data_IF_559875706805
#
_entry.id   IF_559875706805
#
_cell.length_a   1.000
_cell.length_b   1.000
_cell.length_c   1.000
_cell.angle_alpha   90.00
_cell.angle_beta   90.00
_cell.angle_gamma   90.00
#
_symmetry.space_group_name_H-M   'P 1'
#
loop_
_entity.id
_entity.type
_entity.pdbx_description
1 polymer ?
#
# COMPACT_ATOMS: atom_id res chain seq x y z
N UNK A 1 31.98 45.69 4.19
CA UNK A 1 30.80 46.65 3.90
C UNK A 1 30.23 45.59 2.28
N UNK A 2 28.87 45.53 2.57
CA UNK A 2 28.14 44.01 2.40
C UNK A 2 28.06 44.89 0.45
N UNK A 3 28.24 43.43 -0.85
CA UNK A 3 27.81 43.49 -1.52
C UNK A 3 26.99 41.76 -1.55
N UNK A 4 25.92 42.11 -1.91
CA UNK A 4 25.10 40.81 -2.20
C UNK A 4 24.93 39.85 -3.35
N UNK A 5 25.27 38.98 -3.60
CA UNK A 5 25.16 38.49 -4.61
C UNK A 5 24.11 37.19 -4.45
N UNK A 6 22.95 38.02 -4.90
CA UNK A 6 21.40 37.30 -5.43
C UNK A 6 21.61 36.23 -6.56
N UNK A 7 21.97 35.15 -5.89
CA UNK A 7 21.93 33.29 -6.26
C UNK A 7 20.39 33.43 -7.16
N UNK A 8 20.31 33.59 -8.10
CA UNK A 8 18.92 33.41 -9.38
C UNK A 8 18.59 31.65 -8.87
N UNK A 9 17.87 31.44 -7.91
CA UNK A 9 17.33 30.11 -8.26
C UNK A 9 16.54 29.91 -9.09
N UNK A 10 17.25 28.53 -10.09
CA UNK A 10 16.03 28.63 -11.35
C UNK A 10 14.51 28.14 -10.78
N UNK A 11 13.72 29.25 -11.02
CA UNK A 11 12.14 29.13 -10.92
C UNK A 11 11.64 27.89 -12.02
N UNK A 12 11.24 26.91 -11.36
CA UNK A 12 10.40 25.40 -11.61
C UNK A 12 9.56 26.49 -12.41
N UNK A 13 8.79 26.42 -13.64
CA UNK A 13 7.92 26.54 -14.30
C UNK A 13 6.46 26.15 -13.29
N UNK A 14 5.82 27.03 -12.69
CA UNK A 14 4.31 26.67 -12.29
C UNK A 14 3.87 26.21 -13.58
N UNK A 15 3.83 25.24 -14.01
CA UNK A 15 2.68 24.50 -15.05
C UNK A 15 1.71 24.70 -14.81
N UNK A 16 0.71 25.61 -14.75
CA UNK A 16 -0.54 25.67 -14.72
C UNK A 16 -1.41 24.55 -15.27
N UNK A 17 -1.78 24.09 -14.34
CA UNK A 17 -3.10 22.83 -14.94
C UNK A 17 -3.55 23.10 -16.51
N UNK A 18 -3.98 24.34 -16.52
CA UNK A 18 -4.30 25.09 -18.19
C UNK A 18 -3.12 24.57 -19.38
N UNK A 19 -1.95 24.47 -18.86
CA UNK A 19 -1.06 24.08 -19.90
C UNK A 19 -1.17 22.88 -20.50
N UNK A 20 -0.76 21.55 -19.01
CA UNK A 20 -0.95 20.35 -19.35
C UNK A 20 -2.58 20.18 -20.05
N UNK A 21 -3.57 20.44 -19.94
CA UNK A 21 -4.93 20.79 -20.49
C UNK A 21 -4.82 21.00 -22.18
N UNK A 22 -4.24 21.99 -22.49
CA UNK A 22 -4.26 22.31 -23.72
C UNK A 22 -3.42 21.77 -24.71
N UNK A 23 -2.33 20.82 -24.10
CA UNK A 23 -1.43 19.36 -24.75
C UNK A 23 -2.44 18.33 -25.09
N UNK A 24 -3.66 18.16 -24.46
CA UNK A 24 -4.08 17.00 -24.60
C UNK A 24 -5.31 17.32 -25.30
N UNK A 25 -5.51 18.33 -25.71
CA UNK A 25 -6.38 18.33 -27.12
C UNK A 25 -6.24 18.49 -28.18
N UNK A 26 -6.12 17.76 -28.69
CA UNK A 26 -6.00 17.41 -29.98
C UNK A 26 -7.96 17.20 -30.40
N UNK A 27 -7.96 17.78 -31.90
CA UNK A 27 -9.33 17.69 -31.86
C UNK A 27 -10.06 16.47 -32.33
N UNK A 28 -10.68 16.33 -30.94
CA UNK A 28 -11.79 15.23 -30.83
C UNK A 28 -13.07 15.51 -30.45
N UNK A 29 -13.86 16.41 -31.22
CA UNK A 29 -15.32 16.87 -30.89
C UNK A 29 -15.83 15.17 -30.54
N UNK A 30 -15.84 15.34 -29.07
CA UNK A 30 -16.77 13.98 -28.79
C UNK A 30 -18.35 14.13 -28.95
N UNK A 31 -18.73 14.07 -29.25
CA UNK A 31 -20.20 13.88 -29.40
C UNK A 31 -21.24 14.40 -27.89
N UNK A 32 -21.35 15.55 -27.57
CA UNK A 32 -21.97 16.00 -26.27
C UNK A 32 -23.48 15.83 -26.12
N UNK A 33 -23.27 15.13 -25.24
CA UNK A 33 -25.10 15.23 -24.68
C UNK A 33 -25.78 14.05 -24.37
N UNK A 34 -25.68 13.27 -23.43
CA UNK A 34 -26.83 12.35 -22.81
C UNK A 34 -25.97 11.37 -21.71
N UNK A 35 -25.42 11.81 -21.07
CA UNK A 35 -24.50 10.15 -20.13
C UNK A 35 -25.04 10.40 -18.71
N UNK A 36 -26.08 12.15 -18.56
CA UNK A 36 -26.18 12.27 -17.27
C UNK A 36 -27.54 11.21 -16.64
N UNK A 37 -28.12 10.52 -17.42
CA UNK A 37 -29.72 10.23 -16.35
C UNK A 37 -28.87 8.56 -15.23
N UNK A 38 -28.11 8.31 -15.92
CA UNK A 38 -28.00 7.25 -15.36
C UNK A 38 -26.96 6.94 -13.89
N UNK A 39 -26.60 8.17 -13.28
CA UNK A 39 -25.83 9.02 -12.41
C UNK A 39 -26.79 9.53 -11.33
N UNK A 40 -28.28 10.07 -12.05
CA UNK A 40 -29.15 10.59 -11.53
C UNK A 40 -29.98 9.54 -10.53
N UNK A 41 -29.85 8.11 -10.94
CA UNK A 41 -30.60 7.11 -10.67
C UNK A 41 -29.73 6.72 -9.57
N UNK A 42 -28.66 7.12 -8.80
CA UNK A 42 -27.65 6.61 -7.47
C UNK A 42 -28.29 6.82 -6.44
N UNK A 43 -29.07 5.95 -5.63
CA UNK A 43 -29.19 5.63 -4.46
C UNK A 43 -28.36 5.46 -3.19
N UNK A 44 -27.64 6.68 -2.46
CA UNK A 44 -26.73 5.96 -1.70
C UNK A 44 -27.09 5.32 -0.64
N UNK A 45 -26.96 4.25 0.04
CA UNK A 45 -27.40 4.00 0.99
C UNK A 45 -25.86 3.63 2.33
N UNK A 46 -25.63 4.17 3.16
CA UNK A 46 -24.60 3.28 4.29
C UNK A 46 -25.10 1.83 4.91
N UNK A 47 -23.80 1.08 5.04
CA UNK A 47 -24.01 -0.29 5.87
C UNK A 47 -24.36 -0.39 7.70
N UNK A 48 -25.55 -1.36 8.02
CA UNK A 48 -26.15 -1.47 9.18
C UNK A 48 -25.01 -0.48 10.19
N UNK A 49 -25.72 0.25 11.30
CA UNK A 49 -25.09 0.71 12.30
C UNK A 49 -23.71 0.07 12.85
N UNK A 50 -23.84 -1.93 12.84
CA UNK A 50 -23.53 -2.30 13.24
C UNK A 50 -22.03 -2.19 12.72
N UNK A 51 -22.04 -1.85 11.49
CA UNK A 51 -20.65 -2.31 10.67
C UNK A 51 -20.07 -1.03 10.15
N UNK A 52 -20.75 0.39 10.96
CA UNK A 52 -20.40 1.63 10.82
C UNK A 52 -18.99 1.43 11.91
N UNK A 53 -17.94 2.65 11.74
CA UNK A 53 -16.34 2.80 12.80
C UNK A 53 -16.70 3.87 13.31
N UNK A 54 -16.13 4.36 14.49
CA UNK A 54 -16.28 5.78 15.36
C UNK A 54 -15.46 6.35 14.66
N UNK A 55 -15.66 7.89 14.75
CA UNK A 55 -15.00 9.04 13.99
C UNK A 55 -13.87 9.30 15.05
N UNK A 56 -12.58 8.95 14.91
CA UNK A 56 -11.21 8.98 16.10
C UNK A 56 -11.26 11.07 15.47
N UNK A 57 -10.73 11.68 16.78
CA UNK A 57 -10.94 13.21 16.92
C UNK A 57 -9.62 13.42 15.88
N UNK A 58 -8.35 12.34 16.13
CA UNK A 58 -7.27 12.82 15.29
C UNK A 58 -6.81 12.76 13.89
N UNK A 59 -7.99 12.15 13.45
CA UNK A 59 -8.35 11.80 11.98
C UNK A 59 -8.57 13.06 11.54
N UNK A 60 -9.37 14.31 11.98
CA UNK A 60 -9.36 15.58 11.72
C UNK A 60 -8.27 16.06 11.18
N UNK A 61 -7.62 15.88 12.40
CA UNK A 61 -5.81 16.43 12.20
C UNK A 61 -4.55 16.35 11.23
N UNK A 62 -5.66 14.92 10.42
CA UNK A 62 -4.76 14.60 9.03
C UNK A 62 -4.98 14.85 7.77
N UNK A 63 -6.62 16.08 8.22
CA UNK A 63 -7.04 16.91 6.85
C UNK A 63 -5.98 17.33 6.35
N UNK A 64 -5.05 16.86 5.24
CA UNK A 64 -4.16 17.50 4.83
C UNK A 64 -4.31 18.85 3.64
N UNK A 65 -5.96 18.57 3.34
CA UNK A 65 -6.28 19.63 2.41
C UNK A 65 -6.92 20.78 2.77
N UNK A 66 -6.63 21.91 2.66
CA UNK A 66 -7.43 22.91 2.99
C UNK A 66 -8.20 23.54 2.26
N UNK A 67 -8.98 23.05 1.65
CA UNK A 67 -10.37 23.64 0.45
C UNK A 67 -12.08 23.93 1.55
N UNK A 68 -12.26 24.73 1.24
CA UNK A 68 -13.54 25.37 1.75
C UNK A 68 -14.83 24.45 0.99
N UNK A 69 -15.42 23.38 2.20
CA UNK A 69 -16.26 22.43 1.77
C UNK A 69 -17.73 23.29 0.75
N UNK A 70 -17.89 22.43 0.10
CA UNK A 70 -19.92 22.90 -0.31
C UNK A 70 -20.32 21.56 0.54
N UNK A 71 -19.82 20.92 1.21
CA UNK A 71 -20.51 19.26 1.09
C UNK A 71 -20.12 18.95 2.47
N UNK A 72 -21.60 18.34 3.38
CA UNK A 72 -21.55 18.09 4.89
C UNK A 72 -20.48 16.40 4.42
N UNK A 73 -19.38 16.04 4.30
CA UNK A 73 -19.59 14.75 3.92
C UNK A 73 -18.16 14.66 4.78
N UNK A 74 -17.94 15.26 5.99
CA UNK A 74 -16.65 15.31 7.02
C UNK A 74 -15.41 15.04 6.61
N UNK A 75 -14.12 14.17 6.61
CA UNK A 75 -12.94 14.59 6.01
C UNK A 75 -13.07 14.55 4.22
N UNK A 76 -13.99 14.31 3.71
CA UNK A 76 -13.82 13.92 2.32
C UNK A 76 -14.59 15.39 1.94
N UNK A 77 -15.42 15.64 2.31
CA UNK A 77 -15.92 17.39 2.02
C UNK A 77 -14.90 18.39 1.20
N UNK A 78 -13.70 18.82 1.57
CA UNK A 78 -13.06 20.01 1.03
C UNK A 78 -12.00 19.27 -0.30
N UNK A 79 -11.23 17.83 -0.25
CA UNK A 79 -11.37 17.59 -1.34
C UNK A 79 -12.26 16.83 -2.85
N UNK A 80 -13.26 16.86 -2.17
CA UNK A 80 -14.28 16.55 -2.95
C UNK A 80 -14.92 17.41 -3.52
N UNK A 81 -14.97 18.70 -2.88
CA UNK A 81 -15.05 20.09 -3.86
C UNK A 81 -14.75 20.58 -4.49
N UNK A 82 -13.10 20.34 -3.90
CA UNK A 82 -12.17 20.98 -5.33
C UNK A 82 -12.31 19.77 -6.65
N UNK A 83 -12.22 18.75 -6.31
CA UNK A 83 -12.38 18.01 -7.24
C UNK A 83 -13.72 18.24 -8.63
N UNK A 84 -14.81 18.54 -7.94
CA UNK A 84 -16.01 18.70 -8.39
C UNK A 84 -15.52 20.01 -9.30
N UNK A 85 -15.05 21.14 -8.65
CA UNK A 85 -14.53 22.30 -9.39
C UNK A 85 -13.59 21.87 -10.41
N UNK A 86 -12.54 21.13 -10.44
CA UNK A 86 -11.76 20.92 -11.19
C UNK A 86 -12.45 20.46 -12.12
N UNK A 87 -12.93 19.70 -12.25
CA UNK A 87 -13.69 18.80 -13.21
C UNK A 87 -14.65 20.08 -14.26
N UNK A 88 -15.18 21.05 -13.50
CA UNK A 88 -15.81 22.02 -14.30
C UNK A 88 -14.84 22.77 -15.23
N UNK A 89 -13.44 23.40 -14.20
CA UNK A 89 -12.99 24.04 -15.00
C UNK A 89 -12.45 23.68 -16.18
N UNK A 90 -12.00 22.20 -16.09
CA UNK A 90 -11.67 21.44 -17.48
C UNK A 90 -12.61 21.04 -18.42
N UNK A 91 -13.61 22.31 -18.35
CA UNK A 91 -14.98 21.60 -19.65
C UNK A 91 -15.57 20.28 -19.48
N UNK A 92 -15.21 19.62 -18.13
CA UNK A 92 -16.13 18.30 -18.23
C UNK A 92 -17.13 18.53 -17.07
N UNK A 93 -18.37 19.51 -17.96
CA UNK A 93 -19.33 19.75 -17.38
C UNK A 93 -20.36 18.98 -16.58
N UNK A 94 -20.66 17.94 -17.37
CA UNK A 94 -21.65 16.59 -17.24
C UNK A 94 -21.04 15.75 -15.92
N UNK A 95 -19.65 15.89 -15.80
CA UNK A 95 -19.14 14.79 -15.09
C UNK A 95 -19.17 15.63 -13.92
N UNK A 96 -18.79 16.82 -13.54
CA UNK A 96 -18.75 18.21 -12.14
C UNK A 96 -20.26 17.61 -11.74
N UNK A 97 -21.47 18.18 -13.34
CA UNK A 97 -22.51 18.52 -12.56
C UNK A 97 -23.48 16.51 -11.71
N UNK A 98 -22.75 15.67 -12.63
CA UNK A 98 -22.83 13.96 -12.46
C UNK A 98 -22.33 14.19 -10.81
N UNK A 99 -21.50 14.40 -10.25
CA UNK A 99 -20.82 14.45 -8.95
C UNK A 99 -21.18 15.43 -8.12
N UNK A 100 -21.59 16.24 -8.87
CA UNK A 100 -22.23 17.23 -7.91
C UNK A 100 -23.19 17.03 -7.02
N UNK A 101 -24.60 16.35 -7.99
CA UNK A 101 -25.56 15.91 -7.44
C UNK A 101 -25.38 14.09 -6.82
N UNK A 102 -24.56 13.99 -7.13
CA UNK A 102 -24.36 12.59 -6.33
C UNK A 102 -23.80 12.75 -5.00
N UNK A 103 -23.05 13.91 -4.69
CA UNK A 103 -22.41 14.14 -3.45
C UNK A 103 -23.72 14.77 -2.29
N UNK A 104 -24.06 15.86 -2.88
CA UNK A 104 -25.63 16.40 -2.28
C UNK A 104 -26.47 15.31 -1.93
N UNK A 105 -26.63 14.22 -2.27
CA UNK A 105 -27.53 13.59 -2.51
C UNK A 105 -26.53 12.38 -0.42
N UNK A 106 -25.54 12.36 -0.59
CA UNK A 106 -24.51 11.73 -0.20
C UNK A 106 -24.84 12.86 1.37
N UNK A 107 -24.40 14.10 0.78
CA UNK A 107 -24.54 14.72 2.09
C UNK A 107 -25.89 14.77 2.91
N UNK A 108 -26.89 14.70 1.96
CA UNK A 108 -28.53 14.76 2.45
C UNK A 108 -28.25 13.20 3.99
N UNK A 109 -28.00 12.55 2.67
CA UNK A 109 -27.90 10.99 3.83
C UNK A 109 -27.12 10.83 4.97
N UNK A 110 -25.53 11.48 4.79
CA UNK A 110 -25.33 11.41 5.96
C UNK A 110 -25.49 12.01 6.66
N UNK A 111 -26.16 13.26 7.30
CA UNK A 111 -26.99 14.32 7.77
C UNK A 111 -27.63 13.64 8.76
N UNK A 112 -28.63 12.51 8.71
CA UNK A 112 -29.13 11.91 9.51
C UNK A 112 -28.23 10.80 10.39
N UNK A 113 -26.65 10.68 9.78
CA UNK A 113 -26.31 9.72 10.62
C UNK A 113 -25.24 10.65 11.90
N UNK A 114 -25.51 10.07 12.88
CA UNK A 114 -24.56 10.33 13.99
C UNK A 114 -23.46 11.11 13.69
N UNK A 115 -22.85 12.53 14.00
CA UNK A 115 -21.81 12.55 13.83
C UNK A 115 -20.37 11.87 14.11
N UNK A 116 -20.65 10.80 15.27
CA UNK A 116 -19.10 10.07 15.23
C UNK A 116 -19.27 9.21 14.65
N UNK A 117 -20.46 8.68 13.51
CA UNK A 117 -19.94 7.69 12.57
C UNK A 117 -19.79 8.42 10.79
N UNK A 118 -20.18 9.37 10.98
CA UNK A 118 -20.54 10.25 9.38
C UNK A 118 -19.27 9.77 8.59
N UNK A 119 -18.26 9.89 8.92
CA UNK A 119 -16.88 9.77 8.18
C UNK A 119 -17.02 7.85 7.66
N UNK A 120 -17.71 7.11 8.21
CA UNK A 120 -17.60 5.88 7.91
C UNK A 120 -18.64 5.94 7.06
N UNK A 121 -20.22 6.22 7.08
CA UNK A 121 -21.03 6.19 6.05
C UNK A 121 -21.45 6.73 5.07
N UNK A 122 -19.94 7.89 5.10
CA UNK A 122 -19.74 8.42 3.82
C UNK A 122 -18.56 7.62 3.44
N UNK A 123 -18.25 7.40 3.70
CA UNK A 123 -16.96 6.32 2.92
C UNK A 123 -17.91 4.89 2.04
N UNK A 124 -18.86 4.35 2.68
CA UNK A 124 -19.38 3.36 2.16
C UNK A 124 -20.36 3.88 1.08
N UNK A 125 -20.84 4.82 1.04
CA UNK A 125 -22.12 5.33 0.17
C UNK A 125 -21.01 5.77 -0.83
N UNK A 126 -20.09 6.25 -0.75
CA UNK A 126 -18.75 7.03 -1.81
C UNK A 126 -18.33 5.25 -2.16
N UNK A 127 -18.37 4.26 -1.51
CA UNK A 127 -18.14 2.94 -2.45
C UNK A 127 -18.89 2.59 -3.27
N UNK A 128 -20.42 2.87 -2.73
CA UNK A 128 -21.34 1.97 -3.64
C UNK A 128 -21.67 3.28 -5.02
N UNK A 129 -21.24 4.33 -4.89
CA UNK A 129 -20.89 5.12 -6.19
C UNK A 129 -20.36 4.87 -6.58
N UNK A 130 -18.56 4.81 -6.35
CA UNK A 130 -17.77 4.38 -7.49
C UNK A 130 -18.16 2.58 -8.12
N UNK A 131 -18.76 1.83 -7.25
CA UNK A 131 -19.30 0.46 -7.61
C UNK A 131 -20.54 1.04 -8.70
N UNK A 132 -20.99 1.65 -8.72
CA UNK A 132 -22.33 2.19 -9.63
C UNK A 132 -21.89 2.61 -10.81
N UNK A 133 -20.53 3.82 -10.29
CA UNK A 133 -19.84 4.05 -11.83
C UNK A 133 -19.37 3.39 -12.57
N UNK A 134 -18.86 1.97 -11.96
CA UNK A 134 -17.89 0.90 -12.66
C UNK A 134 -19.11 -0.14 -13.16
N UNK A 135 -20.31 -0.01 -12.89
CA UNK A 135 -21.03 -0.94 -13.91
C UNK A 135 -21.86 0.09 -15.15
N UNK A 136 -21.18 1.03 -15.26
CA UNK A 136 -21.55 1.63 -16.62
C UNK A 136 -21.19 1.56 -17.97
N UNK A 137 -20.67 -0.46 -17.80
CA UNK A 137 -19.36 -0.84 -18.63
C UNK A 137 -20.34 -0.90 -19.64
N UNK A 138 -20.40 -0.29 -20.90
CA UNK A 138 -20.58 -0.92 -22.35
C UNK A 138 -18.89 0.03 -22.73
N UNK A 139 -18.35 -1.06 -23.51
CA UNK A 139 -16.59 -0.90 -23.81
C UNK A 139 -16.61 -0.03 -25.51
N UNK A 140 -18.03 0.43 -26.14
CA UNK A 140 -17.75 1.08 -27.24
C UNK A 140 -19.18 2.36 -26.38
N UNK A 141 -18.89 2.32 -25.11
CA UNK A 141 -19.97 3.57 -25.11
C UNK A 141 -19.02 4.85 -24.96
N UNK A 142 -19.80 6.17 -25.39
CA UNK A 142 -19.01 7.62 -24.45
C UNK A 142 -18.93 7.78 -23.09
N UNK A 143 -19.72 6.90 -22.39
CA UNK A 143 -19.99 6.63 -20.78
C UNK A 143 -18.55 6.14 -20.00
N UNK A 144 -17.75 5.91 -21.22
CA UNK A 144 -16.05 5.07 -20.78
C UNK A 144 -15.21 6.49 -19.89
N UNK A 145 -15.36 7.57 -20.52
CA UNK A 145 -14.71 9.02 -19.73
C UNK A 145 -15.44 9.33 -19.01
N UNK A 146 -16.42 9.14 -18.95
CA UNK A 146 -17.13 9.62 -17.42
C UNK A 146 -16.42 8.31 -16.31
N UNK A 147 -16.39 7.46 -16.33
CA UNK A 147 -16.30 6.34 -15.67
C UNK A 147 -15.09 6.36 -15.10
N UNK A 148 -14.11 6.83 -15.93
CA UNK A 148 -12.32 7.66 -15.87
C UNK A 148 -12.38 8.57 -15.05
N UNK A 149 -13.43 9.43 -15.00
CA UNK A 149 -13.46 10.80 -14.67
C UNK A 149 -14.37 10.54 -12.95
N UNK A 150 -14.97 9.52 -12.58
CA UNK A 150 -15.48 9.64 -11.45
C UNK A 150 -15.31 8.14 -10.52
N UNK A 151 -14.00 7.76 -11.39
CA UNK A 151 -13.61 6.86 -10.60
C UNK A 151 -12.70 7.28 -9.19
N UNK A 152 -12.85 6.66 -8.54
CA UNK A 152 -12.14 6.75 -6.68
C UNK A 152 -12.46 7.75 -6.00
N UNK A 153 -13.39 8.86 -6.27
CA UNK A 153 -13.98 9.70 -5.20
C UNK A 153 -13.99 8.78 -3.87
N UNK A 154 -13.79 7.85 -3.36
CA UNK A 154 -13.68 7.25 -2.15
C UNK A 154 -12.53 7.29 -1.56
N UNK A 155 -11.23 7.18 -2.00
CA UNK A 155 -10.12 7.26 -2.07
C UNK A 155 -9.70 8.86 -1.67
N UNK A 156 -10.57 9.97 -1.94
CA UNK A 156 -10.12 11.49 -1.77
C UNK A 156 -10.55 11.64 -0.35
N UNK A 157 -10.88 10.55 0.62
CA UNK A 157 -10.75 11.15 1.68
C UNK A 157 -10.06 10.71 2.93
N UNK A 158 -10.61 11.31 3.87
CA UNK A 158 -9.19 11.06 5.62
C UNK A 158 -8.77 9.75 5.58
N UNK A 159 -8.30 9.05 6.22
CA UNK A 159 -7.73 8.02 6.34
C UNK A 159 -9.18 6.97 7.73
N UNK A 160 -8.78 6.17 7.01
CA UNK A 160 -10.13 5.27 7.93
C UNK A 160 -9.73 5.38 9.63
N UNK A 161 -11.26 5.89 10.29
CA UNK A 161 -11.75 6.09 11.75
C UNK A 161 -11.14 4.79 12.39
N UNK A 162 -10.35 4.35 12.48
CA UNK A 162 -9.74 3.32 13.40
C UNK A 162 -9.55 4.42 15.00
N UNK A 163 -9.87 3.37 15.70
CA UNK A 163 -9.70 3.83 17.15
C UNK A 163 -8.19 2.61 17.17
N UNK A 164 -7.45 3.64 18.63
CA UNK A 164 -6.67 2.97 19.43
C UNK A 164 -6.79 1.31 19.49
N UNK A 165 -7.84 1.58 20.00
CA UNK A 165 -8.38 -0.06 20.74
C UNK A 165 -8.48 -1.11 19.40
N UNK A 166 -8.99 -0.35 18.67
CA UNK A 166 -9.15 -1.27 17.74
C UNK A 166 -7.68 -1.59 16.65
N UNK A 167 -6.91 -0.59 16.62
CA UNK A 167 -5.71 -1.36 15.69
C UNK A 167 -4.74 -1.92 16.81
N UNK A 168 -5.13 -1.64 18.21
CA UNK A 168 -4.28 -2.84 19.52
C UNK A 168 -4.87 -4.36 19.05
N UNK A 169 -6.60 -3.99 18.83
CA UNK A 169 -7.19 -5.37 18.99
C UNK A 169 -7.04 -6.50 17.96
N UNK A 170 -6.90 -5.79 16.89
CA UNK A 170 -6.02 -5.94 15.37
C UNK A 170 -5.03 -6.63 15.66
N UNK A 171 -4.11 -5.66 15.56
CA UNK A 171 -2.25 -6.47 15.84
C UNK A 171 -2.70 -7.73 16.84
N UNK A 172 -3.03 -7.44 18.36
CA UNK A 172 -3.08 -8.44 18.92
C UNK A 172 -3.79 -10.11 17.95
N UNK A 173 -5.36 -9.96 17.60
CA UNK A 173 -5.41 -10.71 16.96
C UNK A 173 -4.57 -11.73 15.67
N UNK A 174 -3.75 -10.61 14.89
CA UNK A 174 -2.83 -11.30 14.59
C UNK A 174 -1.66 -11.59 14.60
N UNK A 175 -1.06 -11.05 15.75
CA UNK A 175 0.36 -11.57 16.34
C UNK A 175 0.14 -12.56 17.23
N UNK A 176 -0.92 -12.93 18.06
CA UNK A 176 -1.83 -14.07 18.91
C UNK A 176 -1.82 -15.36 17.95
N UNK A 177 -2.29 -15.12 16.87
CA UNK A 177 -3.59 -15.89 16.28
C UNK A 177 -3.10 -17.85 15.92
N UNK A 178 -3.73 -18.38 16.51
CA UNK A 178 -3.96 -19.90 16.61
C UNK A 178 -4.30 -20.48 14.79
N UNK A 179 -3.62 -19.27 13.83
CA UNK A 179 -4.79 -19.82 12.50
C UNK A 179 -4.53 -21.02 12.26
N UNK A 180 -5.20 -22.27 12.67
CA UNK A 180 -5.75 -23.39 12.14
C UNK A 180 -5.72 -23.61 10.57
N UNK A 181 -5.65 -22.52 10.06
CA UNK A 181 -5.51 -22.36 8.08
C UNK A 181 -4.98 -23.69 7.47
N UNK A 182 -5.04 -24.24 7.03
CA UNK A 182 -4.36 -25.01 5.83
C UNK A 182 -3.58 -26.39 6.46
N UNK A 183 -4.03 -27.13 7.69
CA UNK A 183 -4.07 -27.99 8.48
C UNK A 183 -4.41 -29.35 7.40
N UNK A 184 -5.32 -29.46 6.65
CA UNK A 184 -5.77 -30.26 5.76
C UNK A 184 -5.39 -30.32 4.48
N UNK A 185 -4.63 -29.61 4.11
CA UNK A 185 -3.57 -29.37 3.06
C UNK A 185 -2.10 -29.05 3.06
N UNK A 186 -1.56 -29.33 4.43
CA UNK A 186 -0.64 -29.50 5.07
C UNK A 186 0.71 -30.35 4.52
N UNK A 187 -0.02 -31.51 4.30
CA UNK A 187 1.00 -32.12 3.20
C UNK A 187 1.50 -31.77 1.91
N UNK A 188 0.33 -31.27 1.48
CA UNK A 188 0.28 -30.99 -0.26
C UNK A 188 1.28 -29.66 -0.02
N UNK A 189 1.11 -28.63 0.77
CA UNK A 189 1.80 -27.40 1.31
C UNK A 189 3.45 -27.53 1.10
N UNK A 190 3.65 -28.48 2.06
CA UNK A 190 5.24 -28.93 2.64
C UNK A 190 6.07 -29.51 1.12
N UNK A 191 4.87 -30.67 0.00
CA UNK A 191 5.83 -31.45 -0.43
C UNK A 191 6.12 -29.80 -1.60
N UNK A 192 4.58 -28.64 -1.79
CA UNK A 192 5.34 -27.44 -2.83
C UNK A 192 6.63 -26.92 -2.30
N UNK A 193 6.27 -26.68 -1.18
CA UNK A 193 7.44 -26.11 -0.08
C UNK A 193 9.02 -26.47 -0.58
N UNK A 194 9.31 -27.32 -0.55
CA UNK A 194 9.98 -28.28 -0.92
C UNK A 194 10.49 -28.37 -2.31
N UNK A 195 9.72 -28.53 -3.38
CA UNK A 195 10.03 -28.36 -4.50
C UNK A 195 10.26 -26.94 -4.89
N UNK A 196 9.84 -26.32 -4.34
CA UNK A 196 10.36 -24.71 -4.46
C UNK A 196 11.93 -24.51 -3.75
N UNK A 197 12.03 -24.93 -2.85
CA UNK A 197 12.88 -24.24 -1.80
C UNK A 197 14.80 -25.18 -2.84
N UNK A 198 14.57 -26.63 -3.14
CA UNK A 198 15.09 -27.14 -4.05
C UNK A 198 15.41 -26.67 -4.93
N UNK A 199 15.09 -26.08 -5.89
CA UNK A 199 14.89 -25.41 -7.29
C UNK A 199 15.61 -24.01 -6.87
N UNK A 200 15.12 -23.46 -5.79
CA UNK A 200 15.67 -22.08 -5.01
C UNK A 200 17.07 -22.23 -4.98
N UNK A 201 17.63 -23.09 -3.99
CA UNK A 201 18.78 -23.52 -3.61
C UNK A 201 19.92 -23.71 -4.87
N UNK A 202 19.62 -24.57 -5.48
CA UNK A 202 20.16 -24.91 -7.02
C UNK A 202 20.68 -23.28 -7.53
N UNK A 203 20.19 -22.35 -7.47
CA UNK A 203 20.44 -21.10 -7.87
C UNK A 203 21.08 -20.49 -7.10
N UNK A 204 22.23 -20.91 -6.01
CA UNK A 204 22.69 -19.96 -5.08
C UNK A 204 23.73 -19.00 -5.67
N UNK A 205 24.11 -17.86 -5.43
CA UNK A 205 25.59 -17.16 -5.72
C UNK A 205 26.30 -17.56 -5.07
N UNK A 206 27.16 -18.45 -5.84
CA UNK A 206 28.74 -18.79 -5.47
C UNK A 206 29.93 -17.77 -5.10
N UNK A 207 29.34 -16.49 -5.54
CA UNK A 207 30.54 -15.46 -5.04
C UNK A 207 29.55 -14.29 -3.95
N UNK A 208 30.00 -14.71 -2.94
CA UNK A 208 29.41 -14.04 -1.74
C UNK A 208 29.99 -13.96 -0.91
N UNK A 209 29.89 -12.36 -0.55
CA UNK A 209 30.43 -12.41 1.19
C UNK A 209 30.25 -13.42 2.20
N UNK A 210 30.46 -13.42 3.16
CA UNK A 210 30.61 -13.71 4.62
C UNK A 210 29.17 -13.35 5.23
N UNK A 211 29.24 -13.50 5.64
CA UNK A 211 27.62 -12.86 6.85
C UNK A 211 27.84 -11.55 7.42
N UNK A 212 29.86 -11.69 7.98
CA UNK A 212 30.33 -10.94 8.89
C UNK A 212 30.49 -9.80 7.90
N UNK A 213 31.02 -9.79 6.44
CA UNK A 213 31.30 -9.36 5.65
C UNK A 213 30.29 -8.55 5.14
N UNK A 214 28.86 -9.21 4.67
CA UNK A 214 27.89 -8.69 4.24
C UNK A 214 27.02 -7.43 5.44
N UNK A 215 27.00 -7.94 6.67
CA UNK A 215 26.20 -6.71 7.78
C UNK A 215 26.86 -5.74 8.08
N UNK A 216 28.22 -5.55 7.85
CA UNK A 216 29.33 -4.17 7.70
C UNK A 216 28.81 -3.64 6.61
N UNK A 217 28.79 -4.05 5.54
CA UNK A 217 28.59 -3.63 4.20
C UNK A 217 27.39 -2.64 4.38
N UNK A 218 27.05 -1.76 4.56
CA UNK A 218 26.08 -1.12 4.79
C UNK A 218 25.38 -0.41 3.77
N UNK A 219 26.05 -0.73 2.55
CA UNK A 219 25.55 0.44 0.97
C UNK A 219 24.63 -1.32 0.56
N UNK A 220 25.12 -2.79 1.22
CA UNK A 220 24.18 -3.87 0.22
C UNK A 220 23.11 -3.50 1.21
N UNK A 221 22.63 -3.36 2.09
CA UNK A 221 21.44 -3.92 2.64
C UNK A 221 20.37 -2.66 3.70
N UNK A 222 21.21 -1.66 3.72
CA UNK A 222 20.37 -0.75 4.23
C UNK A 222 19.35 0.20 3.07
N UNK A 223 18.03 0.62 3.74
CA UNK A 223 17.07 1.51 2.77
C UNK A 223 16.89 2.69 3.83
N UNK A 224 16.04 3.68 3.33
CA UNK A 224 15.77 5.07 3.81
C UNK A 224 15.23 5.01 5.49
N UNK A 225 14.75 3.60 5.51
CA UNK A 225 13.59 3.17 6.51
C UNK A 225 13.61 2.29 7.78
N UNK A 226 12.84 2.35 8.69
CA UNK A 226 12.64 1.10 9.23
C UNK A 226 13.58 0.62 10.25
N UNK A 227 14.47 1.63 10.81
CA UNK A 227 15.47 1.13 11.63
C UNK A 227 15.56 1.78 13.00
N UNK A 228 15.86 1.64 14.10
CA UNK A 228 15.56 2.76 15.63
C UNK A 228 16.29 3.95 15.21
N UNK A 229 16.27 4.57 15.83
CA UNK A 229 17.01 6.13 15.76
C UNK A 229 18.41 6.14 16.49
N UNK A 230 18.99 6.74 15.42
CA UNK A 230 20.53 7.14 16.16
C UNK A 230 21.00 8.71 16.10
N UNK A 231 21.79 8.74 16.76
CA UNK A 231 22.35 10.54 16.95
C UNK A 231 23.55 10.73 16.27
N UNK A 232 23.45 10.82 14.83
CA UNK A 232 24.65 11.48 14.21
C UNK A 232 24.60 13.30 14.04
N UNK A 233 25.71 13.39 14.53
CA UNK A 233 26.06 14.83 14.11
C UNK A 233 24.88 16.13 15.16
N UNK A 234 24.35 15.34 16.30
CA UNK A 234 23.54 15.86 17.04
C UNK A 234 21.87 15.84 16.46
N UNK A 235 21.60 14.97 15.44
CA UNK A 235 20.47 15.06 14.77
C UNK A 235 20.20 13.58 14.93
N UNK A 236 18.78 13.27 15.61
CA UNK A 236 18.04 11.91 15.65
C UNK A 236 17.43 11.95 13.98
N UNK A 237 18.33 10.59 13.92
CA UNK A 237 17.92 10.34 12.27
C UNK A 237 17.39 8.65 12.25
N UNK A 238 16.23 8.52 11.79
CA UNK A 238 15.73 7.28 11.58
C UNK A 238 15.65 6.29 10.38
N UNK A 239 17.00 5.90 9.99
CA UNK A 239 16.84 4.98 8.45
C UNK A 239 18.43 4.31 9.09
N UNK A 240 18.18 2.93 8.38
CA UNK A 240 18.96 1.69 8.01
C UNK A 240 20.20 1.48 7.92
N UNK A 241 20.55 3.19 7.34
CA UNK A 241 21.97 3.93 6.33
C UNK A 241 22.83 4.09 7.78
N UNK A 242 21.64 5.28 8.62
CA UNK A 242 22.15 6.23 9.58
C UNK A 242 22.70 5.11 10.59
N UNK A 243 21.57 3.99 11.06
CA UNK A 243 21.77 3.05 12.30
C UNK A 243 23.02 1.99 11.83
N UNK A 244 22.94 1.34 10.28
CA UNK A 244 24.48 0.64 10.43
C UNK A 244 25.69 1.60 10.16
N UNK A 245 25.85 2.95 9.43
CA UNK A 245 27.07 3.61 9.79
C UNK A 245 27.79 3.38 11.04
N UNK A 246 26.25 3.88 11.79
CA UNK A 246 26.85 4.65 13.29
C UNK A 246 27.54 2.70 14.02
N UNK A 247 26.98 2.03 13.96
CA UNK A 247 27.13 0.63 14.82
C UNK A 247 28.13 -0.53 13.65
N UNK A 248 28.22 0.24 12.37
CA UNK A 248 29.64 0.00 12.02
C UNK A 248 30.91 0.67 12.18
N UNK A 249 30.94 1.85 12.93
CA UNK A 249 31.57 2.74 13.25
C UNK A 249 32.21 2.37 14.50
N UNK A 250 31.23 1.73 15.65
CA UNK A 250 31.33 1.72 16.79
C UNK A 250 32.08 0.02 16.91
N UNK A 251 31.91 -0.84 15.86
CA UNK A 251 32.26 -1.72 15.71
C UNK A 251 31.39 -3.11 16.19
N UNK A 252 29.87 -3.23 16.91
CA UNK A 252 29.13 -3.40 17.28
C UNK A 252 28.28 -4.45 16.60
N UNK A 253 27.96 -4.14 14.99
CA UNK A 253 26.96 -4.41 14.08
C UNK A 253 26.80 -6.00 13.84
N UNK A 254 28.11 -6.82 14.20
CA UNK A 254 27.66 -8.33 13.96
C UNK A 254 27.03 -8.48 15.27
N UNK A 255 27.39 -8.13 16.67
CA UNK A 255 27.03 -8.25 17.97
C UNK A 255 24.92 -8.04 17.41
N UNK A 256 24.93 -6.94 17.00
CA UNK A 256 23.73 -6.78 16.60
C UNK A 256 23.07 -7.36 15.94
N UNK A 257 23.50 -8.07 14.93
CA UNK A 257 23.01 -8.54 13.82
C UNK A 257 22.54 -10.13 14.36
N UNK A 258 23.62 -10.84 15.42
CA UNK A 258 23.55 -12.10 15.97
C UNK A 258 22.20 -11.88 17.15
N UNK A 259 21.99 -10.48 17.61
CA UNK A 259 20.88 -10.52 18.83
C UNK A 259 19.90 -11.12 19.16
N UNK A 260 18.85 -11.95 19.68
CA UNK A 260 18.15 -12.47 20.11
C UNK A 260 16.96 -11.54 20.54
N UNK A 261 17.02 -10.44 20.16
CA UNK A 261 15.78 -9.60 20.17
C UNK A 261 14.56 -9.91 19.76
N UNK A 262 13.40 -10.02 20.49
CA UNK A 262 12.13 -10.68 19.69
C UNK A 262 11.25 -9.62 19.14
N UNK A 263 11.56 -8.49 20.06
CA UNK A 263 10.57 -7.47 20.02
C UNK A 263 10.41 -6.67 18.45
N UNK A 264 9.52 -7.24 18.14
CA UNK A 264 8.83 -6.85 16.37
C UNK A 264 7.95 -5.15 16.70
N UNK A 265 8.06 -4.23 16.07
CA UNK A 265 7.88 -2.84 15.99
C UNK A 265 6.42 -2.83 15.21
N UNK A 266 4.77 -2.89 15.72
CA UNK A 266 3.71 -2.92 15.03
C UNK A 266 3.70 -1.11 15.04
N UNK A 267 3.20 -0.66 13.41
CA UNK A 267 3.00 0.85 13.13
C UNK A 267 2.42 0.42 12.11
N UNK A 268 0.59 1.63 12.93
CA UNK A 268 -0.43 1.56 11.32
C UNK A 268 0.08 2.30 10.60
N UNK A 269 -0.07 1.34 9.40
CA UNK A 269 -0.10 2.60 8.11
C UNK A 269 -1.48 3.25 7.40
N UNK A 270 -1.98 4.50 7.87
CA UNK A 270 -3.02 4.62 7.44
C UNK A 270 -2.84 5.27 6.00
N UNK A 271 -3.98 4.50 5.51
CA UNK A 271 -4.44 4.75 3.68
C UNK A 271 -5.44 4.99 3.73
N UNK A 272 -6.11 5.95 3.20
CA UNK A 272 -7.17 6.35 2.62
C UNK A 272 -8.37 5.43 2.96
N UNK A 273 -8.95 3.96 2.65
CA UNK A 273 -9.68 3.26 2.81
C UNK A 273 -9.24 2.07 3.81
N UNK A 274 -8.18 1.59 4.12
CA UNK A 274 -7.77 0.90 4.68
C UNK A 274 -6.53 1.25 6.01
N UNK A 275 -6.52 0.44 7.34
CA UNK A 275 -5.25 1.05 7.60
C UNK A 275 -4.76 -0.51 7.40
N UNK A 276 -3.67 -0.31 7.08
CA UNK A 276 -2.20 -1.81 7.05
C UNK A 276 -1.69 -1.39 8.62
N UNK A 277 -1.38 -2.79 9.00
CA UNK A 277 0.09 -3.00 10.08
C UNK A 277 0.83 -3.59 9.08
N UNK A 278 1.61 -2.23 9.53
CA UNK A 278 3.50 -2.80 9.26
C UNK A 278 4.27 -3.25 10.74
N UNK A 279 4.97 -4.61 10.18
CA UNK A 279 5.20 -4.50 11.47
C UNK A 279 7.07 -4.44 10.97
N UNK A 280 7.87 -3.66 11.89
CA UNK A 280 9.52 -3.52 11.58
C UNK A 280 10.10 -4.50 12.48
N UNK A 281 10.69 -5.74 11.95
CA UNK A 281 11.41 -6.45 12.75
C UNK A 281 12.49 -5.82 13.33
N UNK A 282 13.01 -6.69 14.35
CA UNK A 282 14.45 -6.72 14.54
C UNK A 282 15.47 -6.47 13.88
N UNK A 283 16.28 -6.07 14.31
CA UNK A 283 17.08 -5.65 13.11
C UNK A 283 18.33 -6.72 12.90
N UNK A 284 18.49 -7.25 13.94
CA UNK A 284 19.20 -8.91 13.47
C UNK A 284 18.49 -9.77 12.60
N UNK A 285 16.73 -9.63 12.85
CA UNK A 285 16.32 -10.89 11.80
C UNK A 285 16.14 -9.90 10.66
N UNK A 286 16.41 -8.95 9.79
CA UNK A 286 16.40 -7.89 8.92
C UNK A 286 17.59 -8.83 8.67
N UNK A 287 18.48 -8.35 9.21
CA UNK A 287 19.77 -8.70 8.37
C UNK A 287 20.08 -10.24 7.92
N UNK A 288 19.70 -10.96 9.14
CA UNK A 288 19.59 -12.69 8.98
C UNK A 288 19.03 -12.87 7.32
N UNK A 289 17.50 -12.18 7.52
CA UNK A 289 16.70 -12.11 6.01
C UNK A 289 17.48 -11.77 4.83
N UNK A 290 17.60 -10.20 5.19
CA UNK A 290 18.69 -10.32 4.10
C UNK A 290 19.79 -10.45 3.31
N UNK A 291 20.24 -11.37 4.20
CA UNK A 291 21.80 -12.08 3.65
C UNK A 291 20.92 -13.37 3.06
N UNK A 292 19.84 -14.29 3.84
CA UNK A 292 19.33 -15.19 2.71
C UNK A 292 19.02 -14.59 1.97
N UNK A 293 18.27 -13.59 1.65
CA UNK A 293 17.93 -13.13 0.06
C UNK A 293 18.72 -12.85 -1.19
N UNK A 294 19.59 -12.08 -0.16
CA UNK A 294 21.45 -11.80 -0.81
C UNK A 294 22.44 -13.57 -1.57
N UNK A 295 22.21 -14.01 -1.00
CA UNK A 295 22.88 -14.99 -1.26
C UNK A 295 22.22 -16.39 -2.15
N UNK A 296 20.90 -16.20 -2.00
CA UNK A 296 19.95 -17.09 -3.04
C UNK A 296 19.23 -16.29 -3.77
N UNK A 297 19.30 -15.20 -3.45
CA UNK A 297 19.12 -14.29 -5.28
C UNK A 297 17.53 -14.53 -5.47
N UNK A 298 17.23 -13.66 -6.31
CA UNK A 298 15.20 -13.84 -7.11
C UNK A 298 15.01 -15.54 -7.44
N UNK A 299 14.29 -15.82 -6.55
CA UNK A 299 13.60 -17.44 -6.95
C UNK A 299 12.57 -17.06 -8.54
N UNK A 300 13.79 -18.01 -9.15
CA UNK A 300 13.33 -17.53 -10.50
C UNK A 300 11.91 -18.49 -11.22
N UNK A 301 12.02 -19.72 -10.45
CA UNK A 301 10.89 -20.42 -10.70
C UNK A 301 9.24 -19.64 -10.20
N UNK A 302 9.47 -19.13 -9.49
CA UNK A 302 7.86 -18.15 -9.27
C UNK A 302 7.82 -16.84 -9.91
N UNK A 303 7.07 -16.66 -11.14
CA UNK A 303 6.95 -15.95 -12.06
C UNK A 303 6.01 -15.03 -11.11
N UNK A 304 6.94 -13.82 -10.98
CA UNK A 304 6.05 -12.71 -10.24
C UNK A 304 5.11 -11.94 -11.54
N UNK A 305 3.99 -11.90 -11.41
CA UNK A 305 2.55 -10.76 -12.28
C UNK A 305 3.28 -9.38 -12.45
N UNK A 306 3.81 -8.69 -11.50
CA UNK A 306 4.20 -7.93 -10.87
C UNK A 306 5.68 -7.30 -11.75
N UNK A 307 6.73 -8.56 -13.09
CA UNK A 307 7.55 -8.67 -12.95
C UNK A 307 7.81 -8.04 -13.95
N UNK A 308 6.83 -7.11 -14.84
CA UNK A 308 7.01 -6.47 -16.09
C UNK A 308 5.90 -7.06 -17.43
N UNK A 309 5.35 -5.76 -18.02
CA UNK A 309 4.47 -5.35 -19.47
C UNK A 309 4.88 -7.21 -20.02
N UNK A 310 6.23 -7.32 -20.16
CA UNK A 310 6.54 -8.79 -20.92
C UNK A 310 5.81 -9.96 -20.35
N UNK A 311 5.85 -10.17 -19.00
CA UNK A 311 5.27 -11.58 -18.93
C UNK A 311 3.69 -11.36 -18.28
N UNK A 312 3.20 -10.32 -18.40
CA UNK A 312 1.72 -10.18 -18.99
C UNK A 312 1.35 -10.43 -20.82
N UNK A 313 2.26 -9.93 -21.40
CA UNK A 313 1.84 -10.39 -22.60
C UNK A 313 2.48 -11.79 -22.96
N UNK A 314 3.22 -12.33 -22.99
CA UNK A 314 3.64 -13.85 -22.44
C UNK A 314 2.30 -14.79 -22.42
N UNK A 315 1.60 -13.92 -21.04
CA UNK A 315 0.62 -14.66 -20.71
C UNK A 315 -0.81 -14.44 -21.69
N UNK A 316 -0.66 -13.64 -21.97
CA UNK A 316 -2.03 -13.28 -23.10
C UNK A 316 -1.80 -14.06 -24.53
N UNK A 317 -0.27 -14.19 -25.17
CA UNK A 317 -0.13 -15.31 -26.25
C UNK A 317 -0.40 -16.80 -25.71
N UNK A 318 -0.71 -16.99 -24.86
CA UNK A 318 -0.41 -18.54 -24.44
C UNK A 318 -2.22 -19.17 -24.57
N UNK A 319 -3.15 -18.38 -24.55
CA UNK A 319 -4.37 -18.52 -24.71
C UNK A 319 -5.31 -19.67 -23.77
N UNK A 320 -5.41 -19.16 -22.29
CA UNK A 320 -5.19 -20.54 -21.73
C UNK A 320 -6.54 -20.75 -22.10
N UNK A 321 -6.98 -22.05 -21.27
CA UNK A 321 -8.70 -22.22 -21.54
C UNK A 321 -9.36 -21.27 -20.19
N UNK A 322 -8.63 -21.28 -19.35
CA UNK A 322 -9.53 -20.31 -18.09
C UNK A 322 -8.48 -19.81 -17.75
N UNK A 323 -8.75 -18.77 -16.76
CA UNK A 323 -7.73 -17.80 -16.02
C UNK A 323 -8.44 -17.38 -14.45
N UNK A 324 -7.82 -17.86 -13.92
CA UNK A 324 -8.48 -17.36 -12.20
C UNK A 324 -7.25 -16.28 -11.48
N UNK A 325 -8.39 -15.72 -10.73
CA UNK A 325 -7.49 -14.10 -10.19
C UNK A 325 -7.60 -14.73 -8.67
N UNK A 326 -6.56 -14.79 -7.84
CA UNK A 326 -7.16 -15.39 -6.70
C UNK A 326 -6.53 -13.79 -6.21
N UNK A 327 -7.83 -13.24 -5.14
CA UNK A 327 -7.26 -12.77 -4.44
C UNK A 327 -7.72 -12.52 -2.70
N UNK A 328 -7.16 -12.85 -1.87
CA UNK A 328 -6.76 -13.33 -0.66
C UNK A 328 -6.64 -12.08 0.40
N UNK A 329 -7.93 -11.97 0.79
CA UNK A 329 -8.37 -11.21 2.17
C UNK A 329 -7.28 -11.48 2.91
N UNK A 330 -6.65 -10.00 4.01
CA UNK A 330 -5.73 -10.19 4.82
C UNK A 330 -4.38 -11.62 4.66
N UNK A 331 -4.09 -11.04 3.68
CA UNK A 331 -3.40 -12.96 3.02
C UNK A 331 -2.38 -12.86 4.22
N UNK A 332 -1.49 -11.77 4.69
CA UNK A 332 -0.23 -12.09 5.47
C UNK A 332 -0.58 -12.46 7.37
N UNK A 333 -2.14 -12.22 7.26
CA UNK A 333 -3.01 -12.80 8.55
C UNK A 333 -3.27 -14.25 9.08
N UNK A 334 -3.36 -14.83 7.62
CA UNK A 334 -3.78 -16.45 7.51
C UNK A 334 -2.65 -17.62 7.43
N UNK A 335 -1.39 -16.55 7.15
CA UNK A 335 -0.14 -17.51 7.18
C UNK A 335 -0.10 -18.06 8.35
N UNK A 336 -0.07 -19.57 8.29
CA UNK A 336 0.15 -20.42 9.46
C UNK A 336 1.74 -20.21 9.89
N UNK A 337 1.90 -20.25 11.24
CA UNK A 337 3.46 -20.40 11.45
C UNK A 337 4.12 -21.31 11.13
N UNK A 338 3.50 -22.42 11.39
CA UNK A 338 4.30 -24.22 10.79
C UNK A 338 4.54 -23.85 9.84
N UNK A 339 4.18 -23.46 8.59
CA UNK A 339 4.43 -22.80 6.80
C UNK A 339 6.05 -22.05 7.04
N UNK A 340 5.49 -21.25 7.91
CA UNK A 340 6.88 -19.88 8.00
C UNK A 340 7.96 -21.04 8.11
N UNK A 341 8.08 -21.47 9.30
CA UNK A 341 9.25 -22.67 9.73
C UNK A 341 9.47 -23.60 9.10
N UNK A 342 8.60 -24.04 8.03
CA UNK A 342 8.81 -25.44 7.21
C UNK A 342 9.88 -24.43 5.68
N UNK A 343 9.50 -23.11 5.82
CA UNK A 343 9.93 -22.43 4.32
C UNK A 343 11.69 -22.17 5.20
N UNK A 344 11.64 -21.97 6.00
CA UNK A 344 13.21 -21.90 6.44
C UNK A 344 13.84 -23.14 7.03
N UNK A 345 13.25 -24.35 7.33
CA UNK A 345 13.83 -25.38 7.37
C UNK A 345 14.25 -25.75 6.13
N UNK A 346 13.36 -25.82 5.52
CA UNK A 346 13.70 -25.84 4.01
C UNK A 346 14.43 -25.40 3.11
N UNK A 347 15.01 -24.17 3.46
CA UNK A 347 16.29 -23.56 2.91
C UNK A 347 17.27 -23.73 3.64
N UNK A 348 17.07 -23.92 4.75
CA UNK A 348 18.82 -24.25 5.44
C UNK A 348 18.66 -25.89 5.35
N UNK A 349 18.11 -26.85 5.04
CA UNK A 349 18.39 -27.85 4.58
C UNK A 349 18.93 -27.93 3.54
N UNK A 350 18.56 -27.38 2.41
CA UNK A 350 18.75 -27.07 0.86
C UNK A 350 19.89 -26.54 0.27
N UNK A 351 20.35 -25.35 1.39
CA UNK A 351 21.10 -24.48 0.68
C UNK A 351 22.95 -25.00 0.61
N UNK A 352 22.97 -26.15 1.40
CA UNK A 352 23.78 -26.77 1.87
C UNK A 352 24.86 -25.46 2.48
N UNK A 353 25.25 -24.70 3.15
CA UNK A 353 25.94 -23.12 3.52
C UNK A 353 25.65 -23.27 5.29
N UNK A 354 26.82 -23.20 5.96
CA UNK A 354 26.68 -23.17 7.04
C UNK A 354 26.23 -21.54 7.77
N UNK A 355 26.47 -20.52 6.71
CA UNK A 355 26.26 -19.05 7.28
C UNK A 355 24.30 -18.86 6.72
N UNK A 356 24.12 -19.50 5.92
CA UNK A 356 22.67 -19.68 5.52
C UNK A 356 22.00 -20.44 6.20
N UNK A 357 22.00 -21.62 7.09
CA UNK A 357 21.75 -22.58 8.09
C UNK A 357 21.83 -22.35 9.44
N UNK A 358 22.84 -21.09 9.52
CA UNK A 358 22.45 -20.09 10.79
C UNK A 358 21.79 -19.05 10.96
N UNK A 359 21.61 -18.29 10.37
CA UNK A 359 20.57 -17.39 9.64
C UNK A 359 19.00 -17.69 9.49
N UNK A 360 19.04 -19.10 9.37
CA UNK A 360 17.58 -19.59 9.27
C UNK A 360 17.24 -19.99 10.28
N UNK A 361 18.22 -20.52 11.46
CA UNK A 361 18.08 -21.59 12.45
C UNK A 361 17.45 -20.33 14.09
N UNK A 362 18.13 -18.31 13.04
CA UNK A 362 18.06 -17.60 14.14
C UNK A 362 16.33 -17.17 13.98
N UNK A 363 15.50 -17.43 12.91
CA UNK A 363 13.97 -17.10 12.85
C UNK A 363 13.27 -18.11 13.19
#
# INVERSE_FOLDING_TARGET
>A
MARSENKHRPKLPVLSLVGIYNRWQGPYDYPSSRAVPHVAKFKPAFDTKEALLPDHKAVEKLRRFRYRSKYNLASFGPALTFYVDCLKACGQTDASKALHLALLRISNEAAVVDEKFRASAVRSMLKQFDSHVEKLNDHFDPRWTMRILLAGPRTLGGPAPYTQKMILDMATEWTQGSTVWGENVKEFVVQRTRHYAERWCAQKNYISLTFEQFVTDVARWATPGGAPAVTINEEKIRSKWAYGAAHTIAGDMLKIARSKDPRCVVVPKEEPAKTRLIITTPMASYLNQAYIWYRMGKPRMLKSTIGGFKTMQKWQENNYSHYASVDASKFDYQIPRWWIKEVYTQIASNANDSDIYECCMHE
#
